data_IF_524410898829
#
_entry.id   IF_524410898829
#
_cell.length_a   1.000
_cell.length_b   1.000
_cell.length_c   1.000
_cell.angle_alpha   90.00
_cell.angle_beta   90.00
_cell.angle_gamma   90.00
#
_symmetry.space_group_name_H-M   'P 1'
#
loop_
_entity.id
_entity.type
_entity.pdbx_description
1 polymer ?
#
# COMPACT_ATOMS: atom_id res chain seq x y z
N UNK A 1 15.33 -17.80 -2.17
CA UNK A 1 14.71 -17.22 -3.65
C UNK A 1 14.62 -15.72 -2.70
N UNK A 2 15.14 -14.60 -4.10
CA UNK A 2 15.26 -13.06 -3.83
C UNK A 2 13.87 -12.69 -3.21
N UNK A 3 13.72 -12.10 -1.91
CA UNK A 3 12.76 -11.17 -1.88
C UNK A 3 12.34 -10.41 -2.80
N UNK A 4 13.10 -9.46 -3.39
CA UNK A 4 12.85 -8.93 -4.50
C UNK A 4 11.90 -8.77 -5.52
N UNK A 5 11.37 -10.21 -6.25
CA UNK A 5 10.17 -10.34 -6.79
C UNK A 5 9.38 -10.69 -6.30
N UNK A 6 9.08 -10.53 -5.18
CA UNK A 6 7.95 -10.96 -4.59
C UNK A 6 6.01 -9.69 -4.66
N UNK A 7 5.24 -10.64 -4.66
CA UNK A 7 4.21 -9.81 -4.84
C UNK A 7 4.01 -8.67 -4.38
N UNK A 8 4.69 -8.32 -3.03
CA UNK A 8 4.45 -6.92 -1.95
C UNK A 8 5.70 -6.14 -2.96
N UNK A 9 6.40 -6.50 -3.41
CA UNK A 9 7.50 -6.01 -4.16
C UNK A 9 6.91 -5.17 -5.55
N UNK A 10 6.74 -5.57 -6.37
CA UNK A 10 5.18 -5.46 -7.25
C UNK A 10 3.97 -4.34 -6.82
N UNK A 11 3.62 -4.61 -5.45
CA UNK A 11 2.20 -3.53 -5.05
C UNK A 11 2.99 -2.50 -4.67
N UNK A 12 4.47 -2.36 -3.78
CA UNK A 12 4.89 -0.93 -3.42
C UNK A 12 5.46 -0.65 -4.52
N UNK A 13 5.81 -1.10 -6.03
CA UNK A 13 6.47 -0.42 -6.95
C UNK A 13 5.21 0.33 -7.94
N UNK A 14 3.91 -0.59 -7.39
CA UNK A 14 2.73 0.07 -8.13
C UNK A 14 1.93 0.97 -7.54
N UNK A 15 2.25 1.14 -6.00
CA UNK A 15 2.33 2.40 -5.31
C UNK A 15 2.84 3.71 -5.82
N UNK A 16 4.26 3.52 -5.95
CA UNK A 16 5.61 4.39 -6.64
C UNK A 16 5.23 5.18 -7.85
N UNK A 17 4.91 3.85 -8.77
CA UNK A 17 4.75 4.92 -9.86
C UNK A 17 3.03 5.72 -10.28
N UNK A 18 2.38 5.13 -8.97
CA UNK A 18 0.85 6.09 -8.74
C UNK A 18 1.47 7.35 -8.61
N UNK A 19 2.32 6.89 -7.31
CA UNK A 19 2.35 8.40 -6.12
C UNK A 19 3.52 9.21 -7.42
N UNK A 20 4.14 8.57 -8.43
CA UNK A 20 4.73 9.57 -9.65
C UNK A 20 3.68 10.54 -10.65
N UNK A 21 2.64 9.52 -11.22
CA UNK A 21 1.58 9.69 -11.84
C UNK A 21 0.85 10.89 -11.01
N UNK A 22 0.43 10.83 -9.66
CA UNK A 22 -0.48 11.65 -9.38
C UNK A 22 0.48 13.09 -8.93
N UNK A 23 2.09 13.48 -9.09
CA UNK A 23 2.76 14.30 -8.86
C UNK A 23 2.41 14.84 -10.23
N UNK A 24 2.97 14.29 -11.58
CA UNK A 24 2.86 14.81 -12.86
C UNK A 24 1.90 15.33 -13.31
N UNK A 25 0.26 14.84 -12.96
CA UNK A 25 -1.37 14.91 -13.14
C UNK A 25 -1.70 15.81 -12.34
N UNK A 26 -2.24 16.88 -12.51
CA UNK A 26 -2.50 18.07 -11.17
C UNK A 26 -4.06 17.97 -10.73
N UNK A 27 -4.63 17.30 -12.05
CA UNK A 27 -6.48 16.86 -11.96
C UNK A 27 -6.31 15.65 -11.91
N UNK A 28 -5.45 14.72 -11.36
CA UNK A 28 -6.10 13.42 -10.23
C UNK A 28 -6.43 13.85 -8.90
N UNK A 29 -7.46 13.37 -8.44
CA UNK A 29 -7.97 13.39 -7.50
C UNK A 29 -7.31 12.50 -6.43
N UNK A 30 -6.73 13.04 -5.14
CA UNK A 30 -6.63 11.87 -4.36
C UNK A 30 -7.20 10.75 -3.80
N UNK A 31 -8.50 11.32 -3.39
CA UNK A 31 -9.65 10.16 -2.61
C UNK A 31 -9.90 8.94 -3.88
N UNK A 32 -10.14 8.85 -5.35
CA UNK A 32 -10.38 8.01 -6.49
C UNK A 32 -9.22 7.29 -6.43
N UNK A 33 -8.03 8.61 -6.97
CA UNK A 33 -6.43 7.25 -7.03
C UNK A 33 -5.95 6.66 -6.14
N UNK A 34 -6.60 7.01 -4.65
CA UNK A 34 -5.84 5.90 -3.82
C UNK A 34 -7.15 4.72 -3.29
N UNK A 35 -8.24 5.23 -4.06
CA UNK A 35 -8.95 3.90 -3.65
C UNK A 35 -8.63 3.38 -5.09
N UNK A 36 -8.24 3.39 -5.92
CA UNK A 36 -7.91 2.32 -6.99
C UNK A 36 -6.72 1.67 -6.42
N UNK A 37 -5.79 1.91 -5.87
CA UNK A 37 -4.31 1.83 -5.26
C UNK A 37 -5.30 0.33 -4.02
N UNK A 38 -5.50 0.89 -3.69
CA UNK A 38 -6.36 0.01 -2.01
C UNK A 38 -6.93 -1.37 -2.86
N UNK A 39 -7.91 -1.23 -3.87
CA UNK A 39 -8.59 -2.17 -4.61
C UNK A 39 -7.61 -3.16 -5.21
N UNK A 40 -6.47 -2.62 -5.91
CA UNK A 40 -5.43 -3.77 -6.76
C UNK A 40 -4.28 -4.52 -5.31
N UNK A 41 -4.49 -3.79 -3.79
CA UNK A 41 -4.51 -4.20 -2.92
C UNK A 41 -5.20 -5.82 -2.79
N UNK A 42 -6.00 -5.35 -2.17
CA UNK A 42 -7.04 -6.44 -2.14
C UNK A 42 -7.55 -7.50 -3.20
N UNK A 43 -7.17 -7.40 -4.38
CA UNK A 43 -7.14 -8.27 -5.29
C UNK A 43 -6.31 -9.26 -5.14
N UNK A 44 -4.74 -8.52 -4.72
CA UNK A 44 -3.85 -9.41 -4.61
C UNK A 44 -3.50 -10.06 -3.59
N UNK A 45 -4.14 -9.93 -2.56
CA UNK A 45 -4.14 -10.31 -1.09
C UNK A 45 -5.53 -11.47 -1.08
N UNK A 46 -6.27 -11.17 -2.17
CA UNK A 46 -7.62 -12.36 -2.30
C UNK A 46 -6.88 -13.25 -2.76
N UNK A 47 -6.02 -13.63 -4.25
CA UNK A 47 -5.62 -14.02 -5.11
C UNK A 47 -4.09 -15.06 -3.73
N UNK A 48 -3.65 -14.22 -2.83
CA UNK A 48 -2.77 -14.97 -1.81
C UNK A 48 -3.26 -15.82 -0.45
N UNK A 49 -3.01 -17.27 -0.12
CA UNK A 49 -3.70 -17.59 0.30
C UNK A 49 -3.17 -17.90 2.47
N UNK A 50 -2.63 -17.14 2.29
CA UNK A 50 -1.36 -17.50 3.63
C UNK A 50 -1.09 -16.28 4.74
N UNK A 51 -1.11 -15.20 4.40
CA UNK A 51 -0.22 -14.11 4.79
C UNK A 51 -0.51 -12.95 4.56
N UNK A 52 -1.96 -12.37 4.46
CA UNK A 52 -2.18 -11.02 3.96
C UNK A 52 -1.66 -9.94 4.75
N UNK A 53 -2.18 -10.22 6.13
CA UNK A 53 -0.87 -9.27 7.54
C UNK A 53 0.37 -9.25 7.39
N UNK A 54 1.17 -9.90 6.94
CA UNK A 54 2.94 -9.75 6.34
C UNK A 54 2.64 -9.00 5.34
N UNK A 55 1.95 -9.45 4.33
CA UNK A 55 1.94 -9.02 2.70
C UNK A 55 1.78 -7.58 2.84
N UNK A 56 0.90 -7.10 3.58
CA UNK A 56 0.88 -5.75 3.48
C UNK A 56 1.72 -5.15 4.62
N UNK A 57 2.01 -5.46 5.50
CA UNK A 57 3.40 -5.14 6.52
C UNK A 57 4.52 -4.41 5.58
N UNK A 58 5.07 -5.89 4.67
CA UNK A 58 5.77 -5.31 3.64
C UNK A 58 5.47 -4.41 2.79
N UNK A 59 4.52 -4.22 2.27
CA UNK A 59 4.41 -3.03 1.82
C UNK A 59 4.84 -1.69 2.17
N UNK A 60 3.85 -1.44 3.35
CA UNK A 60 3.82 -0.70 4.39
C UNK A 60 5.38 -0.09 4.71
N UNK A 61 6.22 -1.20 5.36
CA UNK A 61 7.53 -0.73 5.71
C UNK A 61 8.32 0.08 4.38
N UNK A 62 7.96 -0.39 2.73
CA UNK A 62 8.99 -0.13 2.14
C UNK A 62 8.37 1.27 1.84
N UNK A 63 7.29 1.56 1.60
CA UNK A 63 6.69 2.79 1.71
C UNK A 63 6.51 4.07 2.49
N UNK A 64 6.95 3.77 4.02
CA UNK A 64 7.13 4.49 4.56
C UNK A 64 8.63 5.14 4.49
N UNK A 65 9.41 4.35 4.24
CA UNK A 65 10.84 4.88 3.75
C UNK A 65 10.96 5.18 2.78
N UNK A 66 10.25 5.17 1.92
CA UNK A 66 9.83 5.98 0.10
C UNK A 66 9.33 7.32 0.48
N UNK A 67 8.73 7.06 1.82
CA UNK A 67 7.82 8.85 1.93
C UNK A 67 8.92 9.66 2.53
N UNK A 68 9.46 9.27 3.69
CA UNK A 68 11.09 9.79 4.07
C UNK A 68 11.32 10.64 3.60
N UNK A 69 12.31 9.71 1.87
CA UNK A 69 12.94 10.16 1.46
C UNK A 69 12.69 11.29 0.05
N UNK A 70 10.97 11.52 0.41
CA UNK A 70 10.39 12.29 -0.49
C UNK A 70 9.90 13.42 -0.42
N UNK A 71 10.40 14.29 -1.12
CA UNK A 71 10.13 15.91 -0.99
C UNK A 71 9.32 16.14 -1.48
N UNK A 72 8.90 15.83 -2.94
CA UNK A 72 7.98 16.76 -3.98
C UNK A 72 6.30 16.79 -3.19
N UNK A 73 5.55 17.72 -2.69
CA UNK A 73 4.08 17.96 -2.13
C UNK A 73 3.43 16.52 -2.61
N UNK A 74 3.04 16.30 -3.76
CA UNK A 74 1.81 15.55 -4.12
C UNK A 74 1.90 13.91 -4.10
N UNK A 75 3.36 14.05 -4.52
CA UNK A 75 4.12 12.89 -4.48
C UNK A 75 3.82 12.08 -3.01
N UNK A 76 4.11 13.17 -1.87
CA UNK A 76 4.48 12.48 -0.15
C UNK A 76 2.84 12.72 0.21
N UNK A 77 1.84 13.45 -0.23
CA UNK A 77 0.48 13.56 -0.16
C UNK A 77 -0.07 11.54 -0.20
N UNK A 78 0.26 11.81 -1.59
CA UNK A 78 -0.42 10.31 -1.94
C UNK A 78 0.20 9.61 -1.01
N UNK A 79 1.78 9.27 -0.81
CA UNK A 79 2.38 8.05 -0.61
C UNK A 79 2.19 8.30 1.32
N UNK A 80 1.60 9.00 1.95
CA UNK A 80 1.22 9.03 3.04
C UNK A 80 -0.35 8.88 3.52
N UNK A 81 -1.37 8.82 2.61
CA UNK A 81 -2.48 8.62 2.19
C UNK A 81 -2.38 6.90 1.88
N UNK A 82 -1.34 6.37 1.24
CA UNK A 82 -1.52 5.02 1.39
C UNK A 82 -0.76 4.37 2.68
N UNK A 83 0.27 5.10 3.31
CA UNK A 83 0.39 4.49 4.34
C UNK A 83 0.05 4.37 5.27
N UNK A 84 -1.04 5.74 5.65
CA UNK A 84 -2.24 5.37 6.93
C UNK A 84 -3.25 4.44 6.14
N UNK A 85 -3.66 4.49 5.21
CA UNK A 85 -4.47 3.53 4.51
C UNK A 85 -4.74 1.90 4.77
N UNK A 86 -2.97 1.59 4.59
CA UNK A 86 -2.40 0.43 4.86
C UNK A 86 -2.42 -0.09 6.34
N UNK A 87 -2.00 1.11 7.09
CA UNK A 87 -1.78 0.65 8.28
C UNK A 87 -3.48 0.62 9.54
N UNK A 88 -4.45 1.13 9.01
CA UNK A 88 -5.44 0.91 9.07
C UNK A 88 -6.43 -0.30 8.77
N UNK A 89 -5.78 -0.77 7.56
CA UNK A 89 -6.47 -2.18 7.43
C UNK A 89 -5.51 -3.37 7.34
N UNK A 90 -4.07 -3.24 7.90
CA UNK A 90 -3.74 -4.19 8.92
C UNK A 90 -4.22 -4.50 10.02
N UNK A 91 -4.16 -2.87 10.91
CA UNK A 91 -4.90 -3.28 12.13
C UNK A 91 -6.19 -3.76 12.06
N UNK A 92 -7.09 -3.23 11.21
CA UNK A 92 -8.74 -3.68 11.11
C UNK A 92 -8.43 -5.69 10.56
N UNK A 93 -7.23 -6.18 9.94
CA UNK A 93 -7.18 -7.83 9.41
C UNK A 93 -6.80 -8.22 10.68
N UNK A 94 -5.66 -7.34 11.60
CA UNK A 94 -5.16 -8.02 12.45
C UNK A 94 -6.33 -8.29 14.09
N UNK A 95 -7.72 -7.63 14.09
CA UNK A 95 -8.20 -7.84 14.90
C UNK A 95 -9.36 -8.96 14.88
N UNK A 96 -9.65 -9.09 13.32
CA UNK A 96 -10.53 -9.98 12.51
C UNK A 96 -9.99 -11.18 13.04
N UNK A 97 -8.74 -11.64 12.42
CA UNK A 97 -8.03 -12.55 13.01
C UNK A 97 -7.65 -12.92 14.82
N UNK A 98 -8.23 -12.06 15.49
CA UNK A 98 -7.91 -12.78 16.93
C UNK A 98 -9.31 -12.80 17.05
N UNK A 99 -10.11 -12.41 16.69
CA UNK A 99 -11.57 -12.42 17.25
C UNK A 99 -11.92 -14.01 16.75
N UNK A 100 -11.62 -14.36 15.41
CA UNK A 100 -12.16 -15.52 15.08
C UNK A 100 -11.21 -16.73 15.41
N UNK A 101 -10.47 -16.56 16.49
CA UNK A 101 -9.63 -17.52 17.09
C UNK A 101 -9.80 -17.54 18.68
N UNK A 102 -10.51 -16.87 18.95
CA UNK A 102 -10.99 -16.71 20.60
C UNK A 102 -12.88 -17.67 20.78
#
# INVERSE_FOLDING_TARGET
MTDEYGPYAQMATLAEQMASHYQTDANLELGPHLAHYMDEVEINISAHRFDHVGFMEKIHARLTTTLEKTTAPRRREFLLAVVIALRERIDRRSLDVALDRS
#
